data_IF_098504782630
#
_entry.id   IF_098504782630
#
_cell.length_a   1.000
_cell.length_b   1.000
_cell.length_c   1.000
_cell.angle_alpha   90.00
_cell.angle_beta   90.00
_cell.angle_gamma   90.00
#
_symmetry.space_group_name_H-M   'P 1'
#
loop_
_entity.id
_entity.type
_entity.pdbx_description
1 polymer ?
#
# COMPACT_ATOMS: atom_id res chain seq x y z
N UNK A 1 -23.54 -0.94 12.05
CA UNK A 1 -22.58 -2.04 11.91
C UNK A 1 -22.42 -2.54 13.50
N UNK A 2 -21.83 -2.20 14.81
CA UNK A 2 -21.81 -1.86 15.44
C UNK A 2 -23.09 -2.64 16.58
N UNK A 3 -24.08 -1.97 16.48
CA UNK A 3 -25.66 -2.13 16.95
C UNK A 3 -26.23 -3.40 16.52
N UNK A 4 -25.74 -4.11 15.21
CA UNK A 4 -26.33 -5.18 13.98
C UNK A 4 -25.26 -6.55 14.81
N UNK A 5 -23.99 -6.56 14.70
CA UNK A 5 -23.34 -7.78 15.37
C UNK A 5 -22.70 -7.37 16.55
N UNK A 6 -23.27 -6.90 16.58
CA UNK A 6 -22.18 -6.08 18.94
C UNK A 6 -20.96 -5.75 18.37
N UNK A 7 -20.32 -5.51 19.71
CA UNK A 7 -18.90 -5.09 19.96
C UNK A 7 -17.68 -6.52 19.34
N UNK A 8 -16.81 -6.41 18.58
CA UNK A 8 -15.83 -7.51 18.73
C UNK A 8 -15.31 -7.70 19.65
N UNK A 9 -14.94 -8.84 20.35
CA UNK A 9 -13.79 -9.07 21.65
C UNK A 9 -12.98 -8.32 21.15
N UNK A 10 -12.21 -7.50 22.39
CA UNK A 10 -11.12 -6.35 21.77
C UNK A 10 -9.64 -8.06 21.54
N UNK A 11 -9.32 -7.85 20.44
CA UNK A 11 -8.09 -8.66 19.71
C UNK A 11 -6.68 -7.71 20.41
N UNK A 12 -5.84 -8.17 20.89
CA UNK A 12 -4.70 -7.52 21.10
C UNK A 12 -4.22 -7.12 19.36
N UNK A 13 -4.01 -5.77 19.50
CA UNK A 13 -3.82 -4.87 18.63
C UNK A 13 -2.52 -3.96 18.70
N UNK A 14 -1.51 -4.47 17.48
CA UNK A 14 -0.31 -3.15 17.50
C UNK A 14 0.12 -2.24 16.51
N UNK A 15 0.10 -1.46 16.57
CA UNK A 15 0.86 0.02 15.95
C UNK A 15 2.14 -0.25 15.82
N UNK A 16 2.90 -0.06 14.42
CA UNK A 16 3.89 -0.16 14.66
C UNK A 16 4.51 1.28 13.52
N UNK A 17 5.29 2.11 14.06
CA UNK A 17 5.25 3.30 12.79
C UNK A 17 7.00 3.51 12.31
N UNK A 18 7.24 3.45 10.81
CA UNK A 18 8.56 3.43 10.33
C UNK A 18 8.39 2.47 9.05
N UNK A 19 9.68 2.57 8.38
CA UNK A 19 9.64 2.27 6.77
C UNK A 19 9.20 0.49 7.14
N UNK A 20 8.40 0.46 5.94
CA UNK A 20 7.55 -1.08 5.89
C UNK A 20 8.75 -2.26 5.26
N UNK A 21 9.52 -2.30 5.18
CA UNK A 21 10.53 -2.81 5.04
C UNK A 21 10.91 -3.08 5.44
N UNK A 22 11.72 -2.60 6.48
CA UNK A 22 12.32 -2.90 8.04
C UNK A 22 11.35 -3.88 8.59
N UNK A 23 9.92 -2.86 9.00
CA UNK A 23 8.89 -3.45 10.19
C UNK A 23 8.81 -4.79 9.84
N UNK A 24 7.94 -4.99 8.41
CA UNK A 24 7.58 -6.45 8.10
C UNK A 24 8.97 -7.62 8.35
N UNK A 25 10.56 -7.08 8.13
CA UNK A 25 11.42 -8.03 8.17
C UNK A 25 11.20 -8.27 9.78
N UNK A 26 11.32 -7.24 10.07
CA UNK A 26 11.62 -7.49 12.19
C UNK A 26 10.58 -8.28 12.64
N UNK A 27 9.32 -8.55 11.96
CA UNK A 27 8.02 -8.67 11.96
C UNK A 27 8.36 -10.78 11.91
N UNK A 28 9.47 -11.26 11.17
CA UNK A 28 9.29 -12.24 10.77
C UNK A 28 9.47 -13.73 11.52
N UNK A 29 10.42 -13.09 12.72
CA UNK A 29 10.98 -14.11 13.40
C UNK A 29 10.10 -14.85 14.60
N UNK A 30 9.00 -13.63 15.14
CA UNK A 30 7.78 -14.29 15.75
C UNK A 30 6.32 -14.21 14.99
N UNK A 31 6.17 -13.77 14.18
CA UNK A 31 4.98 -14.06 13.41
C UNK A 31 4.69 -14.68 12.11
N UNK A 32 5.74 -15.58 11.33
CA UNK A 32 5.98 -16.07 10.23
C UNK A 32 4.71 -16.71 10.05
N UNK A 33 3.40 -16.65 9.30
CA UNK A 33 2.30 -17.33 8.92
C UNK A 33 1.25 -17.52 9.58
N UNK A 34 1.57 -16.10 10.39
CA UNK A 34 0.46 -16.23 11.78
C UNK A 34 -0.99 -15.53 11.15
N UNK A 35 -1.12 -14.01 10.34
CA UNK A 35 -1.75 -13.13 9.51
C UNK A 35 -2.78 -14.12 8.79
N UNK A 36 -4.07 -13.61 8.88
CA UNK A 36 -4.93 -14.08 7.70
C UNK A 36 -5.68 -13.39 6.38
N UNK A 37 -5.54 -11.83 7.16
CA UNK A 37 -5.52 -11.31 6.03
C UNK A 37 -4.71 -10.10 5.96
N UNK A 38 -4.08 -9.26 4.50
CA UNK A 38 -3.06 -8.55 4.04
C UNK A 38 -4.25 -7.62 3.82
N UNK A 39 -4.23 -6.31 3.99
CA UNK A 39 -4.75 -5.04 3.68
C UNK A 39 -4.28 -4.37 3.44
N UNK A 40 -4.12 -3.53 2.33
CA UNK A 40 -2.89 -2.51 1.99
C UNK A 40 -3.04 -2.00 0.58
N UNK A 41 -3.13 -0.07 0.90
CA UNK A 41 -2.67 0.44 -0.61
C UNK A 41 -1.36 0.57 -0.41
N UNK A 42 -0.81 0.21 -1.32
CA UNK A 42 0.91 0.75 -1.11
C UNK A 42 0.95 2.06 -2.18
N UNK A 43 2.25 2.85 -1.91
CA UNK A 43 2.34 4.04 -2.75
C UNK A 43 2.00 4.19 -4.49
N UNK A 44 1.62 4.77 -4.91
CA UNK A 44 1.60 5.01 -6.30
C UNK A 44 2.74 5.67 -7.19
N UNK A 45 3.38 4.51 -8.45
CA UNK A 45 4.29 4.89 -9.15
C UNK A 45 4.53 6.50 -9.70
N UNK A 46 4.71 7.55 -9.59
CA UNK A 46 5.60 8.76 -10.19
C UNK A 46 4.58 9.77 -9.83
N UNK A 47 3.18 9.66 -8.75
CA UNK A 47 2.09 10.31 -8.50
C UNK A 47 2.68 11.37 -7.23
N UNK A 48 3.12 10.84 -6.53
CA UNK A 48 3.31 11.83 -5.05
C UNK A 48 4.50 11.62 -4.19
N UNK A 49 5.04 12.47 -4.18
CA UNK A 49 6.30 12.71 -3.18
C UNK A 49 5.64 12.74 -1.82
N UNK A 50 5.77 12.04 -1.35
CA UNK A 50 5.12 11.78 0.05
C UNK A 50 5.98 12.51 1.09
N UNK A 51 6.72 12.80 1.14
CA UNK A 51 7.71 13.67 1.88
C UNK A 51 7.44 15.32 1.46
N UNK A 52 7.18 15.30 0.17
CA UNK A 52 6.65 16.83 0.14
C UNK A 52 5.11 17.02 0.57
N UNK A 53 4.24 15.93 0.34
CA UNK A 53 2.79 16.31 0.52
C UNK A 53 2.36 16.14 1.96
N UNK A 54 3.36 15.60 3.04
CA UNK A 54 3.21 15.04 4.42
C UNK A 54 3.96 16.32 5.03
N UNK A 55 5.03 16.78 4.27
CA UNK A 55 5.43 17.94 4.83
C UNK A 55 4.68 19.25 5.94
N UNK A 56 4.08 19.43 4.60
CA UNK A 56 3.39 20.80 5.54
C UNK A 56 2.39 20.39 6.67
N UNK A 57 1.89 19.38 6.96
CA UNK A 57 1.20 18.65 7.98
C UNK A 57 2.13 18.32 9.39
N UNK A 58 3.46 18.10 8.77
CA UNK A 58 4.65 17.76 9.67
C UNK A 58 4.61 19.33 10.23
N UNK A 59 5.12 20.12 9.67
CA UNK A 59 5.82 21.35 9.94
C UNK A 59 4.61 21.95 10.70
N UNK A 60 3.22 21.93 10.07
CA UNK A 60 2.06 22.48 11.31
C UNK A 60 1.75 22.06 12.68
N UNK A 61 2.07 20.37 12.88
CA UNK A 61 3.10 20.27 14.06
C UNK A 61 3.83 19.95 14.79
N UNK A 62 4.73 21.31 13.99
CA UNK A 62 6.05 21.81 14.99
C UNK A 62 7.33 20.59 13.86
N UNK A 63 7.48 20.35 12.79
CA UNK A 63 8.66 19.33 12.19
C UNK A 63 9.18 20.28 11.32
N UNK A 64 9.76 20.15 10.55
CA UNK A 64 11.25 20.83 10.12
C UNK A 64 10.53 21.65 9.29
N UNK A 65 11.32 22.92 9.12
CA UNK A 65 11.19 24.17 7.75
C UNK A 65 11.25 23.67 6.33
N UNK A 66 11.49 22.53 6.34
CA UNK A 66 11.86 21.50 4.86
C UNK A 66 11.79 20.48 5.00
N UNK A 67 11.42 19.71 3.55
CA UNK A 67 11.14 17.98 4.01
C UNK A 67 12.35 17.37 4.16
N UNK A 68 12.05 16.54 4.74
CA UNK A 68 13.54 15.92 5.44
C UNK A 68 13.02 14.02 4.64
N UNK A 69 14.22 13.62 3.73
CA UNK A 69 14.57 12.42 3.70
C UNK A 69 15.01 12.00 4.66
N UNK A 70 14.61 10.65 5.60
CA UNK A 70 15.44 10.02 6.85
C UNK A 70 16.50 9.58 6.22
N UNK A 71 16.52 9.15 4.82
CA UNK A 71 18.04 8.31 4.22
C UNK A 71 17.35 8.76 2.35
N UNK A 72 19.28 8.83 1.74
CA UNK A 72 18.99 9.13 0.80
C UNK A 72 18.65 7.94 -0.05
N UNK A 73 18.89 6.89 0.32
CA UNK A 73 18.16 5.63 -0.44
C UNK A 73 16.36 5.63 -0.56
N UNK A 74 15.66 6.74 0.27
CA UNK A 74 14.34 6.61 0.00
C UNK A 74 13.68 8.15 -0.52
N UNK A 75 14.76 8.85 -1.24
CA UNK A 75 14.79 9.65 -2.47
C UNK A 75 14.48 8.67 -3.65
N UNK A 76 13.38 9.70 -4.31
CA UNK A 76 13.24 9.40 -5.78
C UNK A 76 12.37 7.41 -5.36
N UNK A 77 12.46 6.73 -4.24
CA UNK A 77 11.83 5.92 -4.11
C UNK A 77 10.58 5.48 -4.95
N UNK A 78 9.26 6.49 -4.79
CA UNK A 78 8.28 6.09 -5.34
C UNK A 78 8.09 6.75 -7.23
N UNK A 79 9.64 7.48 -7.84
CA UNK A 79 9.46 8.15 -8.81
C UNK A 79 9.98 7.30 -9.96
N UNK A 80 11.32 6.44 -9.25
CA UNK A 80 12.29 5.83 -9.75
C UNK A 80 11.33 4.52 -9.85
N UNK A 81 11.37 3.80 -11.67
CA UNK A 81 10.76 2.54 -11.94
C UNK A 81 11.71 1.50 -11.07
N UNK A 82 12.56 1.05 -10.63
CA UNK A 82 13.43 0.08 -9.89
C UNK A 82 13.39 0.42 -8.86
N UNK A 83 13.89 1.56 -8.19
CA UNK A 83 13.01 1.35 -6.60
C UNK A 83 12.02 1.44 -6.34
N UNK A 84 10.72 1.98 -6.79
CA UNK A 84 9.84 1.06 -6.47
C UNK A 84 9.40 0.22 -6.99
N UNK A 85 10.41 -0.87 -7.74
CA UNK A 85 9.41 -2.44 -7.88
C UNK A 85 10.49 -2.93 -7.02
N UNK A 86 11.64 -2.61 -6.37
CA UNK A 86 12.54 -3.12 -5.17
C UNK A 86 11.93 -2.67 -3.74
N UNK A 87 10.74 -1.83 -3.71
CA UNK A 87 10.30 -1.54 -2.37
C UNK A 87 9.26 -2.69 -2.45
N UNK A 88 8.17 -2.68 -3.35
CA UNK A 88 7.04 -3.52 -3.65
C UNK A 88 7.31 -5.10 -3.43
N UNK A 89 8.57 -5.52 -4.04
CA UNK A 89 9.08 -6.89 -4.08
C UNK A 89 9.30 -7.40 -2.73
N UNK A 90 10.04 -6.15 -2.00
CA UNK A 90 10.84 -6.54 -0.53
C UNK A 90 9.58 -6.53 0.26
N UNK A 91 8.42 -5.53 0.32
CA UNK A 91 7.58 -5.70 1.97
C UNK A 91 6.51 -6.80 1.20
N UNK A 92 6.02 -6.90 -0.07
CA UNK A 92 5.41 -8.18 -0.27
C UNK A 92 5.97 -9.58 0.08
N UNK A 93 7.41 -10.07 -0.58
CA UNK A 93 8.31 -10.72 -0.05
C UNK A 93 8.28 -10.81 1.63
N UNK A 94 8.17 -10.10 2.35
CA UNK A 94 8.17 -10.29 3.63
C UNK A 94 6.85 -10.51 4.37
N UNK A 95 5.84 -9.58 3.38
CA UNK A 95 4.55 -10.18 3.77
C UNK A 95 3.97 -11.86 3.35
N UNK A 96 4.46 -12.12 2.38
CA UNK A 96 3.89 -13.41 2.06
C UNK A 96 4.40 -14.68 3.10
N UNK A 97 6.07 -14.49 3.29
CA UNK A 97 6.32 -15.05 5.18
C UNK A 97 5.57 -15.03 6.12
N UNK A 98 4.43 -13.76 6.59
CA UNK A 98 3.72 -13.47 7.25
C UNK A 98 2.99 -14.33 7.30
N UNK A 99 2.16 -14.23 6.19
CA UNK A 99 0.51 -14.78 5.69
C UNK A 99 0.50 -16.33 5.89
N UNK A 100 -0.83 -16.57 6.22
CA UNK A 100 -1.17 -18.48 6.18
C UNK A 100 -1.10 -18.69 4.98
N UNK A 101 -1.25 -19.72 4.52
CA UNK A 101 -1.61 -20.51 3.48
C UNK A 101 -2.81 -20.29 2.99
N UNK A 102 -3.76 -20.07 3.71
CA UNK A 102 -5.26 -19.43 3.28
C UNK A 102 -5.51 -18.30 3.77
N UNK A 103 -4.19 -17.25 3.84
CA UNK A 103 -4.55 -15.56 3.88
C UNK A 103 -4.99 -15.32 2.92
N UNK A 104 -6.10 -14.39 2.31
CA UNK A 104 -6.77 -13.30 2.32
C UNK A 104 -5.31 -11.98 1.47
N UNK A 105 -5.19 -12.02 0.74
CA UNK A 105 -4.66 -10.57 0.57
C UNK A 105 -5.71 -9.75 -0.59
N UNK A 106 -5.85 -8.40 0.10
CA UNK A 106 -6.39 -7.49 -0.45
C UNK A 106 -5.14 -5.92 -0.65
N UNK A 107 -5.31 -5.78 -2.12
CA UNK A 107 -4.49 -4.57 -2.44
C UNK A 107 -5.16 -3.57 -3.65
N UNK A 108 -5.09 -2.22 -2.84
CA UNK A 108 -6.01 -1.07 -3.84
C UNK A 108 -4.88 -0.87 -4.90
N UNK A 109 -4.49 -0.52 -5.69
CA UNK A 109 -3.67 0.28 -6.46
C UNK A 109 -4.38 1.53 -7.20
N UNK A 110 -3.36 2.12 -8.27
CA UNK A 110 -3.61 2.87 -8.75
C UNK A 110 -3.51 1.72 -10.43
N UNK A 111 -4.36 2.33 -11.49
CA UNK A 111 -4.73 1.91 -12.48
C UNK A 111 -3.85 2.21 -13.84
N UNK A 112 -2.65 2.83 -13.52
CA UNK A 112 -1.72 3.40 -14.33
C UNK A 112 -1.17 2.14 -14.86
N UNK A 113 -0.62 1.42 -15.73
CA UNK A 113 -0.16 0.17 -16.56
C UNK A 113 0.59 0.05 -15.88
N UNK A 114 2.01 0.94 -15.51
CA UNK A 114 3.35 0.14 -15.04
C UNK A 114 2.76 0.23 -13.69
N UNK A 115 2.26 0.41 -12.66
CA UNK A 115 2.03 0.54 -11.28
C UNK A 115 0.97 -0.84 -10.59
N UNK A 116 -0.01 -0.66 -11.98
CA UNK A 116 -1.10 -2.14 -12.00
C UNK A 116 -0.11 -3.43 -12.48
N UNK A 117 0.85 -3.16 -13.54
CA UNK A 117 1.47 -4.28 -14.25
C UNK A 117 2.71 -4.75 -12.94
N UNK A 118 3.39 -3.99 -12.33
CA UNK A 118 4.20 -4.49 -10.96
C UNK A 118 3.43 -4.91 -10.22
N UNK A 119 2.50 -4.44 -10.04
CA UNK A 119 1.90 -4.85 -8.55
C UNK A 119 1.63 -6.36 -8.75
N UNK A 120 0.86 -6.83 -10.06
CA UNK A 120 0.11 -8.16 -10.07
C UNK A 120 1.31 -9.06 -10.28
N UNK A 121 2.56 -8.58 -11.18
CA UNK A 121 3.33 -9.33 -11.21
C UNK A 121 4.44 -9.77 -9.69
N UNK A 122 4.32 -8.79 -8.75
CA UNK A 122 5.06 -9.07 -7.81
C UNK A 122 4.12 -10.05 -6.98
N UNK A 123 2.71 -9.23 -6.58
CA UNK A 123 1.67 -10.05 -5.72
C UNK A 123 1.44 -12.02 -6.68
N UNK A 124 1.43 -12.20 -8.20
CA UNK A 124 1.79 -13.42 -8.58
C UNK A 124 2.84 -14.31 -8.30
N UNK A 125 4.15 -13.40 -8.06
CA UNK A 125 5.13 -14.49 -7.70
C UNK A 125 5.36 -14.92 -6.33
N UNK A 126 4.75 -13.77 -5.28
CA UNK A 126 5.01 -14.06 -3.49
C UNK A 126 3.86 -14.74 -2.78
N UNK A 127 2.66 -15.16 -4.43
CA UNK A 127 1.44 -15.39 -3.53
C UNK A 127 0.83 -16.38 -4.45
N UNK A 128 2.58 -17.38 -5.38
CA UNK A 128 1.95 -18.81 -6.54
C UNK A 128 0.36 -19.48 -6.49
N UNK A 129 0.07 -19.34 -5.16
CA UNK A 129 -0.85 -21.09 -4.78
C UNK A 129 -2.11 -20.22 -4.89
N UNK A 130 -2.33 -18.74 -4.85
CA UNK A 130 -3.46 -18.18 -4.69
C UNK A 130 -4.21 -17.89 -6.18
N UNK A 131 -5.44 -17.63 -6.10
CA UNK A 131 -6.12 -17.38 -7.16
C UNK A 131 -6.26 -15.65 -7.36
N UNK A 132 -5.64 -15.00 -7.96
CA UNK A 132 -6.30 -13.53 -8.45
C UNK A 132 -7.24 -13.11 -8.91
N UNK A 133 -8.25 -11.95 -8.70
CA UNK A 133 -9.45 -11.80 -9.00
C UNK A 133 -8.36 -9.66 -9.16
N UNK A 134 -8.90 -9.57 -10.35
CA UNK A 134 -8.64 -8.02 -10.40
C UNK A 134 -10.14 -7.59 -10.65
N UNK A 135 -10.55 -6.30 -10.00
CA UNK A 135 -11.74 -5.59 -9.88
C UNK A 135 -11.16 -3.84 -10.29
N UNK A 136 -11.44 -3.55 -11.46
CA UNK A 136 -11.63 -2.51 -11.94
C UNK A 136 -12.83 -1.41 -11.35
N UNK A 137 -12.73 -0.74 -10.45
CA UNK A 137 -13.91 0.68 -9.92
C UNK A 137 -13.94 1.22 -10.91
N UNK A 138 -15.09 1.82 -11.59
CA UNK A 138 -15.06 2.70 -12.72
C UNK A 138 -15.37 4.25 -11.71
N UNK A 139 -14.44 4.77 -12.30
CA UNK A 139 -14.10 6.68 -11.94
C UNK A 139 -15.39 7.17 -11.53
N UNK A 140 -15.79 7.70 -10.55
CA UNK A 140 -17.36 8.24 -10.58
C UNK A 140 -16.89 9.32 -10.72
N UNK A 141 -17.44 10.06 -11.74
CA UNK A 141 -17.34 11.26 -12.38
C UNK A 141 -17.89 12.44 -11.33
N UNK A 142 -18.26 12.04 -10.43
CA UNK A 142 -19.76 13.12 -9.29
C UNK A 142 -18.56 13.05 -8.14
N UNK A 143 -17.35 12.48 -7.90
CA UNK A 143 -16.68 12.82 -6.97
C UNK A 143 -14.93 13.40 -7.34
N UNK A 144 -15.16 14.70 -7.03
CA UNK A 144 -14.29 16.01 -7.11
C UNK A 144 -13.24 15.87 -6.31
N UNK A 145 -11.82 15.46 -6.44
CA UNK A 145 -10.94 15.19 -5.04
C UNK A 145 -10.22 16.25 -5.33
N UNK A 146 -9.79 16.89 -4.11
CA UNK A 146 -9.09 17.98 -4.31
C UNK A 146 -7.74 18.60 -4.97
N UNK A 147 -7.25 17.66 -5.65
CA UNK A 147 -6.63 17.76 -7.29
C UNK A 147 -7.38 18.47 -8.47
N UNK A 148 -8.58 18.05 -8.25
CA UNK A 148 -9.13 19.08 -9.13
C UNK A 148 -9.26 20.84 -8.67
N UNK A 149 -9.16 20.81 -7.65
CA UNK A 149 -9.06 22.70 -6.84
C UNK A 149 -7.92 22.77 -7.72
N UNK A 150 -6.81 22.28 -7.61
CA UNK A 150 -5.74 22.62 -7.97
C UNK A 150 -5.40 23.08 -9.43
N UNK A 151 -6.71 22.59 -10.13
CA UNK A 151 -6.32 23.11 -12.09
C UNK A 151 -5.93 22.19 -12.87
N UNK A 152 -5.21 21.04 -12.40
CA UNK A 152 -4.96 19.66 -13.27
C UNK A 152 -5.90 18.75 -13.89
N UNK A 153 -7.09 19.14 -14.44
CA UNK A 153 -7.45 18.18 -15.25
C UNK A 153 -7.51 16.99 -16.01
N UNK A 154 -5.90 16.51 -16.05
CA UNK A 154 -5.79 15.50 -16.13
C UNK A 154 -6.94 14.07 -15.77
N UNK A 155 -7.56 13.59 -16.59
CA UNK A 155 -8.05 12.00 -16.25
C UNK A 155 -7.33 11.45 -15.36
N UNK A 156 -7.29 11.59 -14.02
CA UNK A 156 -7.28 10.65 -12.91
C UNK A 156 -7.59 9.23 -13.64
N UNK A 157 -6.90 8.14 -13.93
CA UNK A 157 -6.95 6.93 -13.44
C UNK A 157 -7.27 6.28 -12.25
N UNK A 158 -8.37 5.29 -12.81
CA UNK A 158 -9.41 4.49 -11.64
C UNK A 158 -8.38 4.18 -10.35
N UNK A 159 -8.69 3.58 -9.34
CA UNK A 159 -8.29 2.79 -8.72
C UNK A 159 -8.63 1.25 -9.16
N UNK A 160 -7.99 -0.18 -8.44
CA UNK A 160 -7.80 -0.95 -8.71
C UNK A 160 -8.10 -1.77 -7.78
N UNK A 161 -8.66 -2.89 -7.31
CA UNK A 161 -8.83 -3.39 -6.66
C UNK A 161 -8.33 -4.93 -7.23
N UNK A 162 -6.89 -5.43 -6.72
CA UNK A 162 -6.79 -6.66 -6.19
C UNK A 162 -6.60 -7.69 -5.47
N UNK A 163 -7.18 -8.68 -5.79
CA UNK A 163 -7.92 -9.64 -4.68
C UNK A 163 -6.97 -11.16 -4.70
N UNK A 164 -6.67 -11.82 -3.46
CA UNK A 164 -5.89 -13.09 -3.60
C UNK A 164 -6.38 -14.19 -2.44
N UNK A 165 -7.12 -15.02 -2.80
CA UNK A 165 -7.77 -16.13 -2.21
C UNK A 165 -7.09 -17.27 -2.56
N UNK A 166 -6.98 -18.34 -1.42
CA UNK A 166 -6.07 -19.56 -1.58
C UNK A 166 -7.19 -20.39 -2.79
N UNK A 167 -6.93 -20.96 -3.68
CA UNK A 167 -6.97 -21.87 -4.62
C UNK A 167 -7.84 -23.25 -4.36
#
# INVERSE_FOLDING_TARGET
WRYKYGVPKRAESQVKLGDSCEITKKMLPDNARKYSLLFTSPPYCGITDYFMDQWLRLWLLGGPAEPEYQKDDHKGRFANKEKYRNLLNTVFGNCSSLMKEDATIYVRTDSREYTLRTTVEILKEKFPNHTMKICNEPVNESVKTQTILCGNSSNKPGETDIILTKS
#
